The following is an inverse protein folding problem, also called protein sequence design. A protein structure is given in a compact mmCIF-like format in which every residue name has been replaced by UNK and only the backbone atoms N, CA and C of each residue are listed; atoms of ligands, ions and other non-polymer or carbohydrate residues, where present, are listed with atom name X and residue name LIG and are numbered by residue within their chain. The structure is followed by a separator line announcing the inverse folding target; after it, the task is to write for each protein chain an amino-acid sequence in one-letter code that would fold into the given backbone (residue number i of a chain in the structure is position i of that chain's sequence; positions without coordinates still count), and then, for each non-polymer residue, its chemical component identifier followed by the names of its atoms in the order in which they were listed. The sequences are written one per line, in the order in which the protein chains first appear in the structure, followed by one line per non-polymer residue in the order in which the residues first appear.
data_IF_407063958899
#
_entry.id   IF_407063958899
#
_cell.length_a   1.000
_cell.length_b   1.000
_cell.length_c   1.000
_cell.angle_alpha   90.00
_cell.angle_beta   90.00
_cell.angle_gamma   90.00
#
_symmetry.space_group_name_H-M   'P 1'
#
loop_
_entity.id
_entity.type
_entity.pdbx_description
1 polymer ?
#
# COMPACT_ATOMS: atom_id res chain seq x y z
N UNK A 1 15.80 -23.46 -14.59
CA UNK A 1 14.29 -22.83 -14.47
C UNK A 1 14.59 -21.34 -15.78
N UNK A 2 13.55 -21.39 -16.36
CA UNK A 2 13.35 -20.96 -17.26
C UNK A 2 13.49 -19.31 -17.49
N UNK A 3 12.28 -18.79 -16.01
CA UNK A 3 12.14 -17.64 -15.75
C UNK A 3 13.05 -17.23 -14.34
N UNK A 4 13.76 -16.20 -14.33
CA UNK A 4 14.43 -15.73 -12.87
C UNK A 4 14.09 -14.33 -12.47
N UNK A 5 12.63 -13.74 -13.08
CA UNK A 5 12.56 -12.68 -12.73
C UNK A 5 11.31 -12.43 -11.68
N UNK A 6 11.41 -12.23 -10.74
CA UNK A 6 10.07 -11.86 -9.33
C UNK A 6 9.86 -10.16 -9.81
N UNK A 7 8.29 -10.34 -10.05
CA UNK A 7 7.60 -8.72 -9.25
C UNK A 7 6.87 -8.93 -8.63
N UNK A 8 7.69 -7.91 -7.41
CA UNK A 8 6.48 -7.75 -5.86
C UNK A 8 5.17 -6.69 -6.01
N UNK A 9 4.71 -6.83 -5.24
CA UNK A 9 3.58 -5.77 -4.77
C UNK A 9 4.84 -5.10 -3.64
N UNK A 10 4.39 -3.82 -3.28
CA UNK A 10 4.98 -3.54 -2.05
C UNK A 10 4.01 -3.38 -0.56
N UNK A 11 2.48 -2.37 -0.73
CA UNK A 11 1.71 -2.10 0.12
C UNK A 11 1.10 -3.58 0.33
N UNK A 12 1.17 -4.08 1.60
CA UNK A 12 0.75 -4.98 2.09
C UNK A 12 1.38 -6.72 1.89
N UNK A 13 2.22 -6.31 0.86
CA UNK A 13 3.14 -7.89 0.42
C UNK A 13 4.23 -7.45 1.48
N UNK A 14 5.30 -6.46 0.73
CA UNK A 14 6.64 -6.37 1.29
C UNK A 14 6.20 -5.68 2.76
N UNK A 15 5.54 -4.42 2.50
CA UNK A 15 5.15 -3.61 3.65
C UNK A 15 4.18 -3.95 4.39
N UNK A 16 4.43 -3.92 5.85
CA UNK A 16 3.32 -4.56 6.84
C UNK A 16 2.86 -3.10 7.01
N UNK A 17 1.61 -2.72 6.45
CA UNK A 17 1.00 -1.82 6.18
C UNK A 17 -0.44 -1.62 6.44
N UNK A 18 -1.00 -2.91 6.32
CA UNK A 18 -2.40 -2.90 6.50
C UNK A 18 -3.56 -2.01 7.64
N UNK A 19 -2.62 -2.98 8.46
CA UNK A 19 -3.19 -2.27 10.11
C UNK A 19 -3.58 -0.75 9.52
N UNK A 20 -2.26 0.34 8.96
CA UNK A 20 -2.49 1.75 8.65
C UNK A 20 -3.70 2.07 7.98
N UNK A 21 -3.96 1.31 6.83
CA UNK A 21 -4.93 1.27 6.21
C UNK A 21 -6.50 1.49 6.57
N UNK A 22 -6.08 0.14 7.58
CA UNK A 22 -7.50 0.18 8.30
C UNK A 22 -7.90 1.29 9.44
N UNK A 23 -6.60 1.57 9.90
CA UNK A 23 -6.95 2.92 10.86
C UNK A 23 -7.16 3.91 10.24
N UNK A 24 -6.23 3.94 9.19
CA UNK A 24 -6.81 5.53 8.32
C UNK A 24 -8.11 5.76 8.14
N UNK A 25 -8.89 4.75 6.93
CA UNK A 25 -9.82 4.59 6.58
C UNK A 25 -11.34 4.62 7.60
N UNK A 26 -11.04 4.07 8.96
CA UNK A 26 -11.63 4.35 10.36
C UNK A 26 -11.37 5.36 10.57
N UNK A 27 -10.57 6.13 10.81
CA UNK A 27 -10.77 7.75 11.01
C UNK A 27 -11.79 8.56 9.99
N UNK A 28 -11.69 8.46 8.92
CA UNK A 28 -12.30 9.28 7.56
C UNK A 28 -13.87 8.49 8.15
N UNK A 29 -14.59 6.79 8.25
CA UNK A 29 -15.86 6.27 8.42
C UNK A 29 -16.00 6.94 10.18
N UNK A 30 -15.60 7.12 11.35
CA UNK A 30 -15.90 7.47 11.93
C UNK A 30 -16.20 9.12 12.51
N UNK A 31 -15.48 9.95 10.80
CA UNK A 31 -15.93 11.41 11.21
C UNK A 31 -17.00 11.69 10.24
N UNK A 32 -17.78 10.77 9.83
CA UNK A 32 -18.59 10.92 8.54
C UNK A 32 -20.31 10.07 9.39
N UNK A 33 -19.84 9.54 11.12
CA UNK A 33 -20.53 8.88 11.56
C UNK A 33 -21.07 7.32 11.17
N UNK A 34 -20.19 6.66 10.08
CA UNK A 34 -19.86 4.96 9.54
C UNK A 34 -19.57 4.41 9.99
N UNK A 35 -20.37 3.42 10.08
CA UNK A 35 -19.24 2.02 10.79
C UNK A 35 -18.12 1.77 10.81
N UNK A 36 -17.09 1.33 11.41
CA UNK A 36 -15.80 1.23 11.28
C UNK A 36 -15.45 -0.29 11.08
N UNK A 37 -14.46 -0.47 10.20
CA UNK A 37 -14.24 -1.86 9.88
C UNK A 37 -13.05 -2.52 10.65
N UNK A 38 -12.97 -3.71 10.55
CA UNK A 38 -11.58 -4.89 10.82
C UNK A 38 -10.69 -4.65 9.62
N UNK A 39 -9.90 -5.64 10.14
CA UNK A 39 -8.93 -6.17 9.13
C UNK A 39 -9.42 -7.33 8.27
N UNK A 40 -10.21 -7.91 8.81
CA UNK A 40 -10.95 -9.28 8.02
C UNK A 40 -11.63 -8.21 6.86
N UNK A 41 -12.56 -7.25 6.98
CA UNK A 41 -13.55 -6.43 6.64
C UNK A 41 -12.86 -5.87 5.43
N UNK A 42 -12.08 -5.74 5.49
CA UNK A 42 -10.86 -4.88 4.95
C UNK A 42 -10.18 -5.49 3.86
N UNK A 43 -10.06 -6.92 4.33
CA UNK A 43 -9.44 -7.80 2.90
C UNK A 43 -10.81 -7.80 2.23
N UNK A 44 -11.92 -8.06 2.57
CA UNK A 44 -12.87 -8.94 1.75
C UNK A 44 -13.16 -7.49 0.77
N UNK A 45 -13.72 -6.24 1.24
CA UNK A 45 -14.23 -5.52 0.60
C UNK A 45 -13.57 -4.38 -0.25
N UNK A 46 -11.97 -4.20 0.25
CA UNK A 46 -10.87 -3.47 -0.81
C UNK A 46 -11.03 -4.02 -2.36
N UNK A 47 -11.10 -3.17 -3.13
CA UNK A 47 -10.75 -3.72 -4.15
C UNK A 47 -10.29 -2.07 -5.14
N UNK A 48 -9.70 -2.47 -6.22
CA UNK A 48 -10.28 -1.36 -7.18
C UNK A 48 -10.98 -0.91 -8.32
N UNK A 49 -11.81 0.01 -8.81
CA UNK A 49 -11.08 1.31 -8.47
C UNK A 49 -11.72 1.92 -6.94
N UNK A 50 -10.55 1.87 -6.36
CA UNK A 50 -10.64 2.88 -5.08
C UNK A 50 -12.17 3.23 -4.57
N UNK A 51 -12.53 3.97 -5.42
CA UNK A 51 -14.17 4.29 -5.23
C UNK A 51 -15.20 3.70 -5.12
N UNK A 52 -14.97 2.60 -5.78
CA UNK A 52 -15.86 1.83 -5.26
C UNK A 52 -15.67 0.89 -3.99
N UNK A 53 -14.72 1.11 -3.58
CA UNK A 53 -14.26 0.29 -1.75
C UNK A 53 -14.88 1.51 -1.13
N UNK A 54 -14.86 2.31 -1.32
CA UNK A 54 -15.37 3.79 -0.66
C UNK A 54 -16.65 3.55 -0.76
N UNK A 55 -17.40 3.02 -1.64
CA UNK A 55 -18.81 3.56 -1.60
C UNK A 55 -19.36 2.00 -0.49
N UNK A 56 -18.62 1.29 -1.29
CA UNK A 56 -19.18 0.07 0.21
C UNK A 56 -19.35 -0.05 1.39
N UNK A 57 -18.44 0.57 1.42
CA UNK A 57 -18.22 1.58 3.39
C UNK A 57 -19.13 2.60 3.65
N UNK A 58 -20.45 2.70 2.64
CA UNK A 58 -21.34 3.68 2.62
C UNK A 58 -21.02 5.50 2.59
N UNK A 59 -19.31 5.57 2.11
CA UNK A 59 -19.33 7.08 1.53
C UNK A 59 -20.29 7.88 0.50
N UNK A 60 -20.91 8.37 0.87
CA UNK A 60 -21.73 9.18 -0.10
C UNK A 60 -21.51 10.49 -1.30
N UNK A 61 -20.90 10.08 -2.20
CA UNK A 61 -19.91 10.88 -3.35
C UNK A 61 -21.15 11.81 -3.73
N UNK A 62 -22.31 12.00 -3.83
CA UNK A 62 -23.27 13.16 -3.96
C UNK A 62 -22.93 13.97 -2.99
N UNK A 63 -22.64 13.84 -1.91
CA UNK A 63 -22.73 14.99 -0.87
C UNK A 63 -21.41 15.19 -0.57
N UNK A 64 -20.02 14.92 -0.91
CA UNK A 64 -18.98 15.25 -0.69
C UNK A 64 -18.11 14.42 -1.63
N UNK A 65 -17.32 14.93 -2.76
CA UNK A 65 -16.67 14.41 -3.13
C UNK A 65 -15.59 13.35 -2.82
N UNK A 66 -15.02 12.36 -3.98
CA UNK A 66 -14.44 11.14 -3.10
C UNK A 66 -12.91 12.21 -2.59
N UNK A 67 -12.56 12.81 -3.82
CA UNK A 67 -11.00 13.35 -3.41
C UNK A 67 -10.81 14.17 -1.82
N UNK A 68 -11.80 13.97 -1.52
CA UNK A 68 -12.03 14.80 0.03
C UNK A 68 -11.45 13.79 1.35
N UNK A 69 -12.01 12.69 1.34
CA UNK A 69 -12.06 11.55 1.74
C UNK A 69 -10.40 11.10 1.58
N UNK A 70 -10.05 11.14 0.38
CA UNK A 70 -9.25 9.84 -0.43
C UNK A 70 -7.66 11.15 0.19
N UNK A 71 -8.15 11.99 0.09
CA UNK A 71 -6.96 13.20 0.35
C UNK A 71 -6.49 12.94 1.91
N UNK A 72 -7.58 12.85 2.85
CA UNK A 72 -7.39 12.64 3.97
C UNK A 72 -6.81 11.24 4.42
N UNK A 73 -7.24 10.02 3.97
CA UNK A 73 -6.30 9.14 3.74
C UNK A 73 -4.71 9.07 3.59
N UNK A 74 -4.50 9.95 2.53
CA UNK A 74 -3.24 10.37 2.08
C UNK A 74 -2.58 10.57 2.93
N UNK A 75 -3.39 11.64 3.66
CA UNK A 75 -2.55 12.51 4.50
C UNK A 75 -2.34 11.86 6.08
N UNK A 76 -3.34 10.97 6.34
CA UNK A 76 -3.14 10.10 7.60
C UNK A 76 -1.96 9.53 7.20
N UNK A 77 -1.75 8.60 6.44
CA UNK A 77 -0.88 7.44 6.13
C UNK A 77 0.58 7.84 6.05
N UNK A 78 0.80 9.27 4.95
CA UNK A 78 1.99 10.07 5.34
C UNK A 78 2.47 10.33 6.47
N UNK A 79 1.51 10.77 7.36
CA UNK A 79 1.73 11.07 8.90
C UNK A 79 1.97 10.20 9.87
N UNK A 80 1.29 9.32 9.76
CA UNK A 80 1.97 7.61 10.34
C UNK A 80 2.93 6.36 9.66
N UNK A 81 3.14 7.07 8.39
CA UNK A 81 4.24 6.02 7.49
C UNK A 81 5.51 5.41 8.25
N UNK A 82 6.02 6.47 9.13
CA UNK A 82 7.10 6.20 10.31
C UNK A 82 7.19 5.04 10.75
N UNK A 83 5.34 4.86 11.39
CA UNK A 83 5.58 3.71 12.30
C UNK A 83 5.55 2.19 11.55
N UNK A 84 5.46 2.09 10.33
CA UNK A 84 5.10 1.14 9.11
C UNK A 84 6.47 0.20 9.23
N UNK A 85 6.55 -1.05 9.31
CA UNK A 85 7.74 -1.76 9.02
C UNK A 85 7.61 -2.83 7.94
N UNK A 86 8.43 -3.12 7.24
CA UNK A 86 8.13 -5.06 6.74
C UNK A 86 7.62 -5.85 7.09
N UNK A 87 7.40 -6.50 6.44
CA UNK A 87 7.16 -8.22 7.16
C UNK A 87 8.52 -8.79 7.46
N UNK A 88 8.20 -9.61 8.41
CA UNK A 88 9.27 -10.28 9.14
C UNK A 88 10.37 -10.82 8.77
N UNK A 89 10.32 -11.05 7.35
CA UNK A 89 11.25 -12.29 6.88
C UNK A 89 11.78 -11.26 5.17
N UNK A 90 11.08 -10.01 5.03
CA UNK A 90 11.50 -9.53 3.71
C UNK A 90 12.96 -9.45 3.48
N UNK A 91 13.58 -8.87 4.20
CA UNK A 91 15.11 -8.60 3.68
C UNK A 91 15.90 -9.72 3.81
N UNK A 92 15.42 -10.75 4.33
CA UNK A 92 16.08 -12.68 4.28
C UNK A 92 15.59 -12.97 3.29
N UNK A 93 14.78 -12.86 2.39
CA UNK A 93 13.85 -13.82 1.32
C UNK A 93 14.42 -12.89 0.33
N UNK A 94 14.47 -11.86 0.05
CA UNK A 94 15.15 -10.63 -0.97
C UNK A 94 16.48 -11.04 -1.00
N UNK A 95 17.04 -10.95 0.11
CA UNK A 95 18.86 -11.44 -0.15
C UNK A 95 18.83 -13.29 -0.60
N UNK A 96 18.34 -13.71 0.03
CA UNK A 96 18.21 -15.91 -0.67
C UNK A 96 17.92 -15.35 -2.40
N UNK A 97 17.35 -14.41 -2.64
CA UNK A 97 16.26 -15.27 -3.57
C UNK A 97 17.86 -14.44 -4.82
N UNK A 98 18.17 -12.78 -4.39
CA UNK A 98 19.18 -12.60 -4.87
C UNK A 98 20.45 -13.35 -5.08
N UNK A 99 20.79 -14.05 -4.54
CA UNK A 99 21.81 -15.16 -4.49
C UNK A 99 21.35 -16.35 -5.05
N UNK A 100 20.58 -16.90 -5.09
CA UNK A 100 19.61 -17.92 -6.22
C UNK A 100 19.88 -17.33 -7.79
N UNK A 101 20.46 -16.02 -7.55
CA UNK A 101 19.91 -15.70 -9.16
C UNK A 101 18.80 -15.21 -9.74
N UNK A 102 17.96 -14.78 -8.65
CA UNK A 102 17.04 -13.66 -9.32
C UNK A 102 16.85 -12.53 -9.03
N UNK A 103 16.69 -11.93 -10.18
CA UNK A 103 16.33 -10.59 -10.29
C UNK A 103 14.94 -10.63 -10.01
N UNK A 104 15.00 -8.91 -9.72
CA UNK A 104 13.48 -8.80 -8.88
C UNK A 104 13.15 -7.25 -9.14
N UNK A 105 11.77 -6.63 -9.44
CA UNK A 105 11.16 -5.69 -9.46
C UNK A 105 10.30 -5.41 -8.53
N UNK A 106 10.06 -4.08 -8.23
CA UNK A 106 8.57 -3.57 -7.93
C UNK A 106 7.45 -3.40 -8.66
N UNK A 107 6.52 -3.47 -8.86
CA UNK A 107 5.34 -2.57 -9.52
C UNK A 107 4.02 -3.06 -8.13
N UNK A 108 4.01 -1.16 -8.16
CA UNK A 108 3.07 -1.00 -6.91
C UNK A 108 1.50 -0.03 -7.64
N UNK A 109 0.60 0.42 -6.91
CA UNK A 109 -0.37 1.24 -7.03
C UNK A 109 -0.50 2.86 -6.46
N UNK A 110 0.83 2.11 -5.73
CA UNK A 110 1.14 3.92 -5.32
C UNK A 110 2.19 4.78 -6.19
N UNK A 111 2.28 5.91 -5.87
CA UNK A 111 2.53 7.26 -6.61
C UNK A 111 4.04 6.99 -6.71
N UNK A 112 4.75 6.93 -7.47
CA UNK A 112 6.46 7.18 -7.55
C UNK A 112 7.17 7.71 -6.93
N UNK A 113 6.86 8.94 -6.69
CA UNK A 113 7.70 9.42 -6.00
C UNK A 113 7.74 9.24 -4.58
N UNK A 114 6.73 8.71 -3.77
CA UNK A 114 6.56 7.94 -2.38
C UNK A 114 7.16 6.95 -2.30
N UNK A 115 7.01 5.83 -3.44
CA UNK A 115 7.51 4.96 -3.49
C UNK A 115 8.90 4.72 -2.82
N UNK A 116 9.65 5.47 -4.45
CA UNK A 116 11.35 5.85 -4.39
C UNK A 116 11.61 5.78 -3.26
N UNK A 117 11.04 6.58 -2.42
CA UNK A 117 11.46 7.15 -0.72
C UNK A 117 11.12 6.30 0.29
N UNK A 118 9.86 5.17 -0.21
CA UNK A 118 9.79 4.40 1.17
C UNK A 118 10.54 2.72 1.14
N UNK A 119 10.98 2.61 -0.14
CA UNK A 119 11.99 1.32 -0.40
C UNK A 119 13.36 2.19 -0.21
N UNK A 120 13.67 2.93 -0.34
CA UNK A 120 15.05 3.67 0.04
C UNK A 120 14.72 4.22 1.68
N UNK A 121 14.15 4.40 2.29
CA UNK A 121 14.10 4.34 3.49
C UNK A 121 14.14 3.07 4.43
N UNK A 122 13.80 2.20 3.91
CA UNK A 122 13.49 0.32 4.24
C UNK A 122 15.21 -0.48 3.53
N UNK A 123 16.06 0.00 3.02
CA UNK A 123 16.97 0.00 2.65
C UNK A 123 17.10 -0.86 1.54
N UNK A 124 15.97 -0.99 0.93
CA UNK A 124 16.08 -2.22 -0.23
C UNK A 124 15.97 -1.75 -1.86
N UNK A 125 17.05 -0.83 -1.75
CA UNK A 125 17.07 -0.14 -3.39
C UNK A 125 17.41 -1.13 -3.68
N UNK A 126 18.57 -1.93 -3.17
CA UNK A 126 19.47 -2.37 -4.22
C UNK A 126 19.10 -3.69 -4.26
N UNK A 127 18.23 -4.33 -3.98
CA UNK A 127 17.69 -5.34 -4.51
C UNK A 127 16.70 -5.48 -5.92
N UNK A 128 16.31 -4.64 -6.16
CA UNK A 128 15.32 -4.33 -7.24
C UNK A 128 16.03 -3.57 -8.31
N UNK A 129 15.87 -4.12 -9.69
CA UNK A 129 16.40 -3.84 -10.89
C UNK A 129 15.30 -2.83 -11.41
N UNK A 130 13.85 -2.89 -11.24
CA UNK A 130 13.10 -1.70 -11.59
C UNK A 130 12.03 -1.55 -10.38
N UNK A 131 11.66 -0.19 -10.07
CA UNK A 131 10.91 0.69 -8.77
C UNK A 131 9.91 1.46 -9.65
N UNK A 132 8.49 0.53 -9.95
CA UNK A 132 7.45 1.40 -10.55
C UNK A 132 6.52 1.60 -9.94
N UNK A 133 5.62 2.30 -10.05
CA UNK A 133 4.66 3.08 -9.21
C UNK A 133 3.99 3.90 -10.17
N UNK A 134 2.72 4.72 -10.06
CA UNK A 134 1.76 5.43 -10.27
C UNK A 134 2.58 6.85 -10.74
N UNK A 135 3.07 7.75 -12.07
CA UNK A 135 3.57 9.15 -12.17
C UNK A 135 2.21 10.30 -12.45
N UNK A 136 0.84 9.72 -12.93
CA UNK A 136 0.25 10.74 -12.94
C UNK A 136 -0.98 10.40 -12.60
N UNK A 137 -0.55 11.13 -11.03
CA UNK A 137 -1.99 10.93 -9.98
C UNK A 137 -2.45 12.44 -9.86
#
# INVERSE_FOLDING_TARGET
MKYKHIIWDWNGTLLDDTWLCVEGINKSLEKRSLQTITKEIYRKVFSFPVEDYYERLGFDFKKEPFEVAGDEFVAYYAKCFHKVKLHKQVSSALGALEIAGFSQSILSAGKQEYLDQWVKVHGLSEYFMIIRGIDNQ
#
